data_IF_202609639549
#
_entry.id   IF_202609639549
#
_cell.length_a   1.000
_cell.length_b   1.000
_cell.length_c   1.000
_cell.angle_alpha   90.00
_cell.angle_beta   90.00
_cell.angle_gamma   90.00
#
_symmetry.space_group_name_H-M   'P 1'
#
loop_
_entity.id
_entity.type
_entity.pdbx_description
1 polymer ?
#
# COMPACT_ATOMS: atom_id res chain seq x y z
N UNK A 1 -15.82 10.42 8.01
CA UNK A 1 -16.09 10.51 6.37
C UNK A 1 -15.83 9.20 5.93
N UNK A 2 -16.56 8.44 6.35
CA UNK A 2 -16.62 6.92 4.98
C UNK A 2 -16.61 7.57 3.84
N UNK A 3 -15.34 6.99 2.92
CA UNK A 3 -15.22 7.68 1.42
C UNK A 3 -16.24 6.71 0.91
N UNK A 4 -17.10 6.74 0.66
CA UNK A 4 -18.49 5.46 0.47
C UNK A 4 -17.93 5.50 -0.99
N UNK A 5 -17.01 5.04 -1.87
CA UNK A 5 -16.61 4.43 -2.83
C UNK A 5 -17.18 2.87 -2.99
N UNK A 6 -18.84 3.05 -2.93
CA UNK A 6 -18.82 1.35 -2.92
C UNK A 6 -19.04 0.80 -3.92
N UNK A 7 -18.80 1.49 -5.05
CA UNK A 7 -18.45 0.80 -6.65
C UNK A 7 -16.88 0.69 -6.84
N UNK A 8 -16.29 1.51 -6.06
CA UNK A 8 -14.73 0.91 -5.91
C UNK A 8 -13.97 -0.58 -5.09
N UNK A 9 -14.47 -0.69 -3.92
CA UNK A 9 -14.58 -1.30 -2.81
C UNK A 9 -14.99 -2.48 -3.69
N UNK A 10 -15.94 -2.81 -4.49
CA UNK A 10 -15.94 -4.03 -5.20
C UNK A 10 -15.22 -4.39 -6.87
N UNK A 11 -14.35 -3.22 -6.68
CA UNK A 11 -13.72 -3.40 -8.27
C UNK A 11 -11.99 -4.03 -7.65
N UNK A 12 -11.40 -3.51 -6.72
CA UNK A 12 -10.18 -3.83 -6.19
C UNK A 12 -10.40 -4.98 -5.18
N UNK A 13 -9.18 -6.51 -5.50
CA UNK A 13 -9.27 -7.22 -4.42
C UNK A 13 -10.50 -8.27 -4.43
N UNK A 14 -11.31 -7.59 -5.13
CA UNK A 14 -12.95 -8.55 -5.19
C UNK A 14 -12.60 -9.82 -5.07
N UNK A 15 -13.27 -10.85 -4.10
CA UNK A 15 -13.54 -11.77 -4.10
C UNK A 15 -14.62 -12.16 -4.82
N UNK A 16 -14.92 -13.69 -5.64
CA UNK A 16 -16.06 -13.85 -6.68
C UNK A 16 -17.18 -14.42 -5.65
N UNK A 17 -17.10 -14.77 -4.56
CA UNK A 17 -18.03 -14.66 -3.59
C UNK A 17 -18.44 -14.08 -2.11
N UNK A 18 -19.76 -14.10 -1.72
CA UNK A 18 -19.64 -13.59 0.04
C UNK A 18 -19.73 -14.07 0.36
N UNK A 19 -18.96 -15.67 0.66
CA UNK A 19 -18.90 -16.43 1.91
C UNK A 19 -17.37 -16.67 2.28
N UNK A 20 -16.22 -15.53 1.67
CA UNK A 20 -15.53 -15.88 2.10
C UNK A 20 -14.60 -14.58 3.09
N UNK A 21 -13.81 -13.99 3.42
CA UNK A 21 -12.96 -13.11 4.56
C UNK A 21 -11.48 -12.84 4.22
N UNK A 22 -10.74 -11.89 4.53
CA UNK A 22 -9.37 -12.07 4.52
C UNK A 22 -8.79 -12.21 6.45
N UNK A 23 -7.75 -13.18 6.19
CA UNK A 23 -7.89 -13.40 7.54
C UNK A 23 -6.01 -13.90 7.37
N UNK A 24 -5.23 -13.87 8.42
CA UNK A 24 -3.93 -13.54 8.72
C UNK A 24 -3.40 -14.75 9.29
N UNK A 25 -4.50 -15.66 9.31
CA UNK A 25 -4.61 -17.13 10.22
C UNK A 25 -4.52 -18.29 9.54
N UNK A 26 -4.32 -18.00 8.09
CA UNK A 26 -4.17 -19.26 7.38
C UNK A 26 -3.50 -18.92 5.88
N UNK A 27 -2.13 -17.95 6.39
CA UNK A 27 -1.95 -17.50 5.05
C UNK A 27 -1.14 -18.58 3.70
N UNK A 28 -0.86 -19.50 4.39
CA UNK A 28 -0.70 -20.89 3.46
C UNK A 28 -1.54 -21.38 2.52
N UNK A 29 -2.92 -20.76 3.27
CA UNK A 29 -4.23 -21.25 2.39
C UNK A 29 -4.61 -20.84 1.46
N UNK A 30 -4.31 -19.26 1.50
CA UNK A 30 -4.24 -17.97 0.70
C UNK A 30 -5.31 -16.78 1.30
N UNK A 31 -5.50 -16.88 2.91
CA UNK A 31 -6.32 -16.07 3.11
C UNK A 31 -6.05 -14.84 2.86
N UNK A 32 -5.00 -14.51 3.22
CA UNK A 32 -4.56 -12.76 3.16
C UNK A 32 -4.22 -12.15 1.69
N UNK A 33 -4.64 -13.54 0.65
CA UNK A 33 -4.69 -13.12 -0.42
C UNK A 33 -5.45 -12.67 -1.58
N UNK A 34 -5.15 -11.19 -2.03
CA UNK A 34 -6.08 -10.26 -2.83
C UNK A 34 -7.08 -11.17 -3.87
N UNK A 35 -8.32 -10.85 -4.24
CA UNK A 35 -8.94 -11.52 -4.82
C UNK A 35 -9.21 -13.11 -4.52
N UNK A 36 -8.74 -13.62 -3.82
CA UNK A 36 -8.76 -15.11 -3.11
C UNK A 36 -9.42 -15.43 -1.99
N UNK A 37 -8.87 -14.60 -0.74
CA UNK A 37 -9.36 -15.08 0.51
C UNK A 37 -9.96 -16.80 1.10
N UNK A 38 -10.52 -16.66 2.34
CA UNK A 38 -11.16 -18.14 2.34
C UNK A 38 -11.90 -17.70 3.09
N UNK A 39 -12.67 -19.12 3.37
CA UNK A 39 -14.27 -19.59 3.57
C UNK A 39 -14.37 -18.60 4.92
N UNK A 40 -15.42 -17.83 5.37
CA UNK A 40 -15.89 -16.76 6.02
C UNK A 40 -17.20 -16.21 5.78
N UNK A 41 -17.53 -15.77 6.71
CA UNK A 41 -19.30 -14.50 6.44
C UNK A 41 -18.82 -13.47 6.69
N UNK A 42 -18.27 -12.73 5.54
CA UNK A 42 -18.04 -11.56 5.58
C UNK A 42 -18.30 -10.83 4.08
N UNK A 43 -19.12 -10.03 3.44
CA UNK A 43 -18.40 -9.32 2.31
C UNK A 43 -17.09 -8.53 2.01
N UNK A 44 -16.63 -9.58 1.12
CA UNK A 44 -15.14 -8.80 0.92
C UNK A 44 -14.51 -8.13 0.04
N UNK A 45 -14.27 -6.92 0.05
CA UNK A 45 -14.22 -5.98 -0.81
C UNK A 45 -12.70 -5.26 -0.09
N UNK A 46 -12.14 -4.43 -0.87
CA UNK A 46 -10.81 -3.33 -0.82
C UNK A 46 -10.83 -3.34 0.65
N UNK A 47 -11.65 -2.48 1.43
CA UNK A 47 -12.07 -2.40 2.37
C UNK A 47 -11.44 -3.67 3.69
N UNK A 48 -12.24 -4.54 2.72
CA UNK A 48 -12.10 -5.69 4.36
C UNK A 48 -10.68 -6.67 4.03
N UNK A 49 -10.00 -6.42 2.36
CA UNK A 49 -8.52 -6.25 2.29
C UNK A 49 -7.62 -5.33 2.93
N UNK A 50 -8.20 -4.24 3.12
CA UNK A 50 -7.47 -2.98 4.07
C UNK A 50 -6.90 -3.83 5.28
N UNK A 51 -8.24 -4.13 5.93
CA UNK A 51 -8.50 -3.94 7.37
C UNK A 51 -8.19 -4.94 7.81
N UNK A 52 -7.85 -6.13 7.07
CA UNK A 52 -7.43 -7.84 7.63
C UNK A 52 -5.87 -7.98 7.02
N UNK A 53 -5.57 -7.26 6.14
CA UNK A 53 -3.68 -7.64 5.69
C UNK A 53 -3.13 -6.47 5.47
N UNK A 54 -3.66 -4.88 4.72
CA UNK A 54 -2.70 -3.67 5.21
C UNK A 54 -2.44 -3.29 6.71
N UNK A 55 -3.41 -2.74 7.41
CA UNK A 55 -3.71 -2.37 8.14
C UNK A 55 -2.13 -3.42 9.42
N UNK A 56 -2.90 -4.50 9.09
CA UNK A 56 -1.78 -5.68 9.85
C UNK A 56 -0.60 -5.69 9.37
N UNK A 57 0.18 -5.46 8.54
CA UNK A 57 1.40 -5.63 8.24
C UNK A 57 2.11 -6.80 7.72
N UNK A 58 0.69 -7.59 8.07
CA UNK A 58 1.84 -9.31 7.98
C UNK A 58 1.26 -9.94 7.07
N UNK A 59 0.70 -9.31 5.57
CA UNK A 59 0.75 -9.78 4.65
C UNK A 59 0.82 -9.06 3.43
N UNK A 60 1.81 -8.12 3.35
CA UNK A 60 2.12 -7.13 2.16
C UNK A 60 3.36 -6.58 2.81
N UNK A 61 4.09 -6.88 1.01
CA UNK A 61 3.44 -7.37 -0.35
C UNK A 61 2.81 -8.44 -0.95
N UNK A 62 3.32 -9.48 -0.13
CA UNK A 62 2.52 -10.80 -0.35
C UNK A 62 1.73 -11.51 0.51
N UNK A 63 1.25 -12.55 0.20
CA UNK A 63 -0.23 -13.03 0.64
C UNK A 63 0.76 -14.27 1.81
N UNK A 64 1.91 -14.69 1.81
CA UNK A 64 2.50 -15.55 2.45
C UNK A 64 2.51 -16.81 2.08
N UNK A 65 1.35 -17.30 0.98
CA UNK A 65 1.23 -18.15 0.38
C UNK A 65 2.10 -18.79 -0.20
N UNK A 66 3.04 -20.17 0.06
CA UNK A 66 4.21 -20.64 0.08
C UNK A 66 4.37 -20.87 -1.76
N UNK A 67 3.00 -21.27 -2.04
CA UNK A 67 3.07 -21.51 -3.50
C UNK A 67 2.93 -20.11 -5.03
N UNK A 68 3.14 -18.96 -3.87
CA UNK A 68 2.64 -17.79 -4.79
C UNK A 68 4.54 -16.58 -4.52
N UNK A 69 4.67 -16.23 -5.44
CA UNK A 69 5.33 -14.75 -5.18
C UNK A 69 5.28 -14.10 -4.19
N UNK A 70 6.62 -13.86 -3.47
CA UNK A 70 6.61 -12.85 -2.48
C UNK A 70 5.89 -11.56 -2.52
N UNK A 71 5.65 -11.16 -3.85
CA UNK A 71 4.98 -9.74 -4.41
C UNK A 71 3.37 -10.06 -4.86
N UNK A 72 2.77 -10.54 -4.43
CA UNK A 72 1.38 -12.17 -5.43
C UNK A 72 0.52 -10.53 -4.95
N UNK A 73 0.13 -9.85 -3.85
CA UNK A 73 -0.91 -8.97 -3.49
C UNK A 73 -0.62 -7.69 -3.74
N UNK A 74 0.77 -7.40 -4.28
CA UNK A 74 0.73 -6.27 -4.56
C UNK A 74 0.56 -6.48 -6.20
N UNK A 75 1.23 -7.08 -7.01
CA UNK A 75 1.05 -7.62 -8.13
C UNK A 75 -1.02 -7.67 -8.87
N UNK A 76 -1.29 -8.20 -7.77
CA UNK A 76 -2.77 -8.34 -7.57
C UNK A 76 -3.36 -6.66 -7.53
N UNK A 77 -3.44 -6.42 -6.46
CA UNK A 77 -3.67 -4.77 -6.12
C UNK A 77 -3.17 -3.75 -7.63
N UNK A 78 -2.50 -3.80 -8.37
CA UNK A 78 -1.81 -2.88 -9.49
C UNK A 78 -2.24 -3.36 -10.52
N UNK A 79 -2.23 -4.90 -10.81
CA UNK A 79 -3.76 -4.73 -11.70
C UNK A 79 -4.93 -4.60 -12.03
N UNK A 80 -5.35 -4.73 -10.69
CA UNK A 80 -7.05 -3.72 -10.48
C UNK A 80 -6.70 -2.49 -10.54
N UNK A 81 -6.26 -1.84 -9.94
CA UNK A 81 -5.79 -0.16 -10.45
C UNK A 81 -5.61 0.12 -11.63
N UNK A 82 -4.94 -0.59 -12.29
CA UNK A 82 -4.63 -0.10 -13.54
C UNK A 82 -6.48 0.11 -14.79
N UNK A 83 -6.99 -1.00 -14.11
CA UNK A 83 -8.35 -0.99 -15.19
C UNK A 83 -9.30 -0.15 -14.13
N UNK A 84 -8.95 0.82 -13.05
CA UNK A 84 -10.11 1.96 -13.15
C UNK A 84 -9.93 2.94 -13.84
N UNK A 85 -11.03 3.83 -14.33
CA UNK A 85 -10.74 4.96 -14.42
C UNK A 85 -9.75 6.21 -13.67
N UNK A 86 -8.84 7.53 -14.04
CA UNK A 86 -8.34 7.82 -13.64
C UNK A 86 -9.47 8.45 -12.00
N UNK A 87 -10.22 9.27 -12.45
CA UNK A 87 -11.52 9.53 -11.09
C UNK A 87 -11.33 8.12 -9.92
N UNK A 88 -11.25 7.49 -10.44
CA UNK A 88 -11.25 6.35 -9.65
C UNK A 88 -10.28 5.90 -9.09
N UNK A 89 -8.94 5.86 -9.70
CA UNK A 89 -7.53 5.69 -8.97
C UNK A 89 -7.18 6.61 -8.00
N UNK A 90 -7.96 8.08 -8.13
CA UNK A 90 -7.58 8.94 -7.08
C UNK A 90 -8.44 8.50 -5.78
N UNK A 91 -9.45 7.84 -5.91
CA UNK A 91 -10.19 7.59 -4.64
C UNK A 91 -9.88 6.63 -4.13
N UNK A 92 -9.13 5.44 -4.65
CA UNK A 92 -8.64 4.46 -4.16
C UNK A 92 -6.98 4.90 -3.85
N UNK A 93 -5.89 6.28 -4.20
CA UNK A 93 -5.13 6.11 -3.79
C UNK A 93 -5.38 7.06 -2.39
N UNK A 94 -6.59 7.66 -2.12
CA UNK A 94 -6.89 8.41 -0.48
C UNK A 94 -7.16 7.18 0.11
N UNK A 95 -7.91 6.08 0.11
CA UNK A 95 -8.26 5.27 0.43
C UNK A 95 -6.98 4.58 0.96
N UNK A 96 -6.17 4.37 0.23
CA UNK A 96 -4.76 3.75 0.58
C UNK A 96 -3.45 4.82 1.54
N UNK A 97 -3.90 5.95 0.90
CA UNK A 97 -3.22 7.13 1.85
C UNK A 97 -3.78 7.00 3.24
N UNK A 98 -4.47 6.34 3.76
CA UNK A 98 -4.63 6.49 5.48
C UNK A 98 -4.53 4.96 6.26
N UNK A 99 -3.67 4.11 5.46
CA UNK A 99 -2.67 3.01 5.56
C UNK A 99 -1.39 3.00 6.18
N UNK A 100 -1.17 4.56 5.68
CA UNK A 100 0.30 4.93 5.92
C UNK A 100 0.11 5.76 7.27
N UNK A 101 -1.03 6.64 7.67
CA UNK A 101 -1.38 7.00 9.33
C UNK A 101 -0.94 5.71 10.25
N UNK A 102 -1.30 4.51 9.85
CA UNK A 102 -1.91 3.63 11.05
C UNK A 102 -0.21 2.36 11.01
N UNK A 103 0.91 2.14 9.42
CA UNK A 103 2.24 1.96 9.81
C UNK A 103 2.79 2.40 10.76
N UNK A 104 3.29 2.08 11.88
CA UNK A 104 4.07 2.50 12.99
C UNK A 104 5.35 3.02 11.95
N UNK A 105 5.46 4.58 12.19
CA UNK A 105 6.33 5.07 11.94
C UNK A 105 7.20 4.63 12.90
N UNK A 106 8.03 3.29 12.22
CA UNK A 106 9.44 2.99 12.75
C UNK A 106 10.33 4.43 12.28
N UNK A 107 10.49 4.73 13.41
CA UNK A 107 11.29 5.93 13.51
C UNK A 107 12.75 5.14 13.26
N UNK A 108 13.63 5.55 12.36
CA UNK A 108 14.48 4.94 11.80
C UNK A 108 15.41 5.46 12.53
N UNK A 109 15.54 4.57 13.99
CA UNK A 109 16.93 4.72 14.87
C UNK A 109 17.82 3.30 14.54
N UNK A 110 17.88 3.14 13.12
CA UNK A 110 19.52 2.31 12.66
C UNK A 110 19.64 3.23 10.88
N UNK A 111 19.81 4.11 11.12
CA UNK A 111 20.49 5.04 9.93
C UNK A 111 21.65 4.84 10.74
N UNK A 112 22.55 3.40 10.63
CA UNK A 112 23.73 3.87 11.04
C UNK A 112 24.86 5.16 10.81
N UNK A 113 25.66 5.20 11.11
CA UNK A 113 26.14 6.75 11.18
C UNK A 113 27.36 6.55 9.68
N UNK A 114 26.86 6.71 8.41
CA UNK A 114 27.60 6.89 7.48
C UNK A 114 27.08 7.52 6.41
N UNK A 115 26.72 8.76 6.64
CA UNK A 115 26.78 10.16 6.11
C UNK A 115 26.63 9.98 4.85
N UNK A 116 25.57 10.97 4.39
CA UNK A 116 25.57 11.05 2.60
C UNK A 116 25.75 12.80 3.03
N UNK A 117 27.08 12.77 3.15
CA UNK A 117 26.69 14.60 3.35
C UNK A 117 26.17 15.20 1.98
N UNK A 118 24.90 16.12 2.37
CA UNK A 118 24.10 17.07 0.87
C UNK A 118 25.11 18.16 0.60
N UNK A 119 25.87 18.14 -0.50
CA UNK A 119 26.64 19.65 -0.98
C UNK A 119 25.28 19.84 -1.54
N UNK A 120 24.10 20.14 -1.00
CA UNK A 120 23.36 21.35 -2.35
C UNK A 120 23.43 22.38 -1.42
N UNK A 121 24.85 23.15 -0.97
CA UNK A 121 24.15 24.48 -1.23
C UNK A 121 25.86 25.32 -1.25
N UNK A 122 26.06 25.49 -2.63
CA UNK A 122 27.17 26.12 -3.11
C UNK A 122 26.81 26.67 -4.39
N UNK A 123 25.49 27.60 -4.47
CA UNK A 123 24.98 28.52 -5.73
C UNK A 123 24.19 29.19 -5.40
N UNK A 124 24.45 29.61 -3.93
CA UNK A 124 23.33 31.71 -3.63
C UNK A 124 24.19 32.52 -2.79
N UNK A 125 26.04 32.48 -3.31
CA UNK A 125 26.73 33.81 -2.89
C UNK A 125 26.90 34.31 -3.87
N UNK A 126 25.84 34.82 -4.30
CA UNK A 126 25.95 36.01 -5.09
C UNK A 126 26.93 37.38 -5.06
N UNK A 127 26.81 38.02 -6.07
CA UNK A 127 27.65 39.51 -5.85
C UNK A 127 29.00 39.16 -6.33
N UNK A 128 29.79 39.60 -7.10
CA UNK A 128 29.01 41.02 -7.93
C UNK A 128 30.23 41.93 -7.53
N UNK A 129 31.36 41.88 -7.71
CA UNK A 129 31.76 43.72 -8.01
C UNK A 129 33.21 43.58 -8.12
N UNK A 130 34.12 43.89 -9.66
CA UNK A 130 35.28 44.10 -9.90
C UNK A 130 35.91 45.66 -9.44
N UNK A 131 37.14 45.92 -8.83
CA UNK A 131 37.31 47.23 -8.71
C UNK A 131 39.13 46.73 -8.85
N UNK A 132 40.11 47.05 -9.63
CA UNK A 132 41.27 47.13 -9.47
C UNK A 132 41.96 48.24 -8.80
N UNK A 133 42.75 48.41 -8.44
CA UNK A 133 44.36 48.85 -8.84
C UNK A 133 45.41 47.64 -9.23
#
# INVERSE_FOLDING_TARGET
MEISAKEIDGKVCKVGSSDKKYDLSNKSGGSARCGVGVSGSATVQLKDFRVGVLEQNDGWPGSGKGSESSDDNAKAVAGDLIKLTPEEKTIVAGLLAKTIEGGEVVEIRAVSSTSVMVNACYDLLSEGLGVVP
#
